data_IF_102706886017
#
_entry.id   IF_102706886017
#
_cell.length_a   1.000
_cell.length_b   1.000
_cell.length_c   1.000
_cell.angle_alpha   90.00
_cell.angle_beta   90.00
_cell.angle_gamma   90.00
#
_symmetry.space_group_name_H-M   'P 1'
#
loop_
_entity.id
_entity.type
_entity.pdbx_description
1 polymer ?
#
# COMPACT_ATOMS: atom_id res chain seq x y z
N UNK A 1 13.05 -14.84 -4.05
CA UNK A 1 14.28 -13.99 -4.77
C UNK A 1 14.58 -15.04 -6.26
N UNK A 2 14.23 -14.92 -7.10
CA UNK A 2 14.28 -15.62 -8.54
C UNK A 2 15.67 -15.15 -9.14
N UNK A 3 16.64 -14.07 -8.74
CA UNK A 3 17.43 -13.22 -9.26
C UNK A 3 17.61 -12.33 -10.39
N UNK A 4 16.10 -12.16 -11.13
CA UNK A 4 15.65 -11.84 -12.46
C UNK A 4 14.85 -10.64 -12.11
N UNK A 5 14.56 -9.79 -12.75
CA UNK A 5 13.62 -8.33 -12.85
C UNK A 5 12.38 -8.69 -13.00
N UNK A 6 11.28 -8.31 -12.47
CA UNK A 6 10.21 -8.65 -13.21
C UNK A 6 9.65 -8.12 -14.24
N UNK A 7 8.68 -8.53 -15.03
CA UNK A 7 8.44 -8.25 -16.42
C UNK A 7 7.37 -7.05 -15.92
N UNK A 8 7.33 -6.01 -16.91
CA UNK A 8 6.67 -4.33 -17.30
C UNK A 8 4.96 -4.99 -16.80
N UNK A 9 4.24 -6.04 -16.91
CA UNK A 9 2.74 -6.35 -16.32
C UNK A 9 3.43 -6.27 -14.92
N UNK A 10 3.60 -7.08 -14.44
CA UNK A 10 3.82 -6.98 -12.90
C UNK A 10 3.94 -5.51 -12.16
N UNK A 11 5.70 -4.98 -12.53
CA UNK A 11 5.85 -3.57 -12.31
C UNK A 11 4.55 -2.67 -12.27
N UNK A 12 3.31 -2.65 -13.20
CA UNK A 12 2.45 -2.02 -13.44
C UNK A 12 1.51 -2.55 -12.67
N UNK A 13 1.34 -3.61 -12.04
CA UNK A 13 0.11 -4.32 -11.60
C UNK A 13 0.52 -3.35 -10.09
N UNK A 14 1.90 -4.09 -9.28
CA UNK A 14 2.64 -3.31 -8.45
C UNK A 14 2.62 -1.93 -8.10
N UNK A 15 3.01 -0.97 -8.82
CA UNK A 15 2.60 0.73 -8.91
C UNK A 15 1.84 1.56 -8.91
N UNK A 16 0.87 1.03 -9.85
CA UNK A 16 -0.38 1.39 -9.94
C UNK A 16 -1.11 1.11 -10.00
N UNK A 17 -2.05 -0.55 -10.40
CA UNK A 17 -3.32 -0.76 -10.20
C UNK A 17 -3.49 -1.68 -9.19
N UNK A 18 -2.78 -1.75 -8.08
CA UNK A 18 -3.05 -2.52 -6.54
C UNK A 18 -3.13 -1.01 -5.70
N UNK A 19 -2.14 -0.01 -6.04
CA UNK A 19 -2.51 0.98 -5.00
C UNK A 19 -3.92 1.94 -5.81
N UNK A 20 -4.00 1.99 -6.95
CA UNK A 20 -5.04 2.71 -7.34
C UNK A 20 -6.31 1.57 -6.99
N UNK A 21 -6.62 0.60 -6.72
CA UNK A 21 -7.76 -0.61 -6.57
C UNK A 21 -7.72 -0.63 -4.82
N UNK A 22 -6.72 -0.34 -3.98
CA UNK A 22 -6.74 0.05 -3.03
C UNK A 22 -7.34 1.40 -2.12
N UNK A 23 -7.17 2.60 -3.51
CA UNK A 23 -7.64 3.38 -3.14
C UNK A 23 -9.32 3.92 -3.50
N UNK A 24 -9.12 2.83 -4.48
CA UNK A 24 -10.66 2.80 -5.15
C UNK A 24 -12.02 2.55 -4.38
N UNK A 25 -11.68 1.20 -3.59
CA UNK A 25 -12.42 0.43 -2.34
C UNK A 25 -12.79 1.66 -1.42
N UNK A 26 -11.35 2.03 -1.02
CA UNK A 26 -11.31 2.95 0.42
C UNK A 26 -12.41 4.18 0.27
N UNK A 27 -12.45 4.63 -1.03
CA UNK A 27 -13.46 6.24 -1.42
C UNK A 27 -14.17 5.72 -1.48
N UNK A 28 -14.79 4.27 -2.24
CA UNK A 28 -16.21 3.61 -2.12
C UNK A 28 -16.54 3.70 -0.85
N UNK A 29 -15.82 3.17 0.09
CA UNK A 29 -15.67 3.13 1.93
C UNK A 29 -16.56 4.60 2.53
N UNK A 30 -15.70 4.88 1.96
CA UNK A 30 -16.22 6.90 2.77
C UNK A 30 -17.29 6.97 2.38
N UNK A 31 -17.66 7.24 0.58
CA UNK A 31 -18.82 7.14 0.20
C UNK A 31 -19.84 6.92 0.98
N UNK A 32 -20.09 5.40 0.71
CA UNK A 32 -21.11 4.91 1.76
C UNK A 32 -21.44 4.68 3.24
N UNK A 33 -20.07 5.78 4.12
CA UNK A 33 -20.36 5.77 5.30
C UNK A 33 -21.23 7.12 5.45
N UNK A 34 -20.73 8.45 4.49
CA UNK A 34 -21.08 9.50 4.35
C UNK A 34 -22.53 9.57 3.97
N UNK A 35 -22.90 8.83 2.69
CA UNK A 35 -24.58 8.86 2.47
C UNK A 35 -25.61 7.89 3.44
N UNK A 36 -24.82 6.47 3.62
CA UNK A 36 -25.52 5.68 4.89
C UNK A 36 -25.89 6.00 6.49
N UNK A 37 -24.36 6.34 6.95
CA UNK A 37 -24.03 6.61 7.97
C UNK A 37 -23.34 5.58 8.63
N UNK A 38 -22.99 5.34 9.72
CA UNK A 38 -22.89 4.19 10.72
C UNK A 38 -23.62 3.61 11.69
N UNK A 39 -24.03 2.38 11.35
CA UNK A 39 -24.89 1.94 11.95
C UNK A 39 -24.90 0.15 12.30
N UNK A 40 -25.66 -0.79 12.73
CA UNK A 40 -26.16 -2.03 12.41
C UNK A 40 -27.08 -2.32 12.64
N UNK A 41 -27.49 -3.40 12.06
CA UNK A 41 -28.97 -3.91 12.39
C UNK A 41 -29.33 -5.09 13.04
N UNK A 42 -30.26 -4.70 14.45
CA UNK A 42 -30.65 -4.85 15.09
C UNK A 42 -32.14 -5.83 14.69
N UNK A 43 -32.12 -7.37 14.89
CA UNK A 43 -33.22 -7.83 15.10
C UNK A 43 -34.11 -7.61 15.89
N UNK A 44 -35.88 -7.31 15.34
CA UNK A 44 -36.82 -7.30 16.56
C UNK A 44 -37.73 -8.03 16.13
N UNK A 45 -37.51 -9.48 17.01
CA UNK A 45 -38.50 -10.36 17.32
C UNK A 45 -40.22 -9.97 17.17
N UNK A 46 -40.32 -8.60 17.34
CA UNK A 46 -41.76 -8.54 16.91
C UNK A 46 -42.45 -8.00 15.73
N UNK A 47 -41.38 -7.68 15.07
CA UNK A 47 -41.71 -7.37 13.65
C UNK A 47 -41.07 -8.21 12.55
N UNK A 48 -40.43 -9.45 12.81
CA UNK A 48 -39.48 -10.38 12.29
C UNK A 48 -38.57 -9.55 11.08
N UNK A 49 -38.44 -8.87 11.68
CA UNK A 49 -37.21 -7.90 10.42
C UNK A 49 -36.46 -6.85 11.58
N UNK A 50 -34.99 -7.04 10.54
CA UNK A 50 -33.83 -6.56 10.96
C UNK A 50 -34.13 -4.47 10.99
N UNK A 51 -33.66 -4.07 11.83
CA UNK A 51 -34.16 -2.54 11.52
C UNK A 51 -32.12 -1.87 11.78
N UNK A 52 -32.43 -1.43 11.17
CA UNK A 52 -30.83 -0.54 11.35
C UNK A 52 -30.81 0.46 12.29
N UNK A 53 -29.95 0.50 13.82
CA UNK A 53 -29.77 1.07 14.38
C UNK A 53 -28.81 2.09 14.74
N UNK A 54 -28.22 3.25 14.99
CA UNK A 54 -27.22 4.30 15.38
C UNK A 54 -26.20 3.45 16.40
N UNK A 55 -25.23 3.51 16.43
CA UNK A 55 -23.68 3.04 17.26
C UNK A 55 -23.68 4.08 18.44
N UNK A 56 -23.96 3.27 20.28
CA UNK A 56 -24.18 4.42 20.99
C UNK A 56 -22.53 4.97 20.95
N UNK A 57 -22.63 5.81 22.22
CA UNK A 57 -21.22 6.68 21.63
C UNK A 57 -20.41 6.00 22.68
N UNK A 58 -20.07 5.32 23.49
CA UNK A 58 -19.28 4.32 23.84
C UNK A 58 -18.49 3.14 22.67
N UNK A 59 -19.31 3.01 21.92
CA UNK A 59 -18.68 1.59 21.15
C UNK A 59 -17.88 2.63 20.00
N UNK A 60 -18.17 4.11 19.92
CA UNK A 60 -16.95 4.70 18.94
C UNK A 60 -15.72 4.84 19.55
N UNK A 61 -16.16 5.48 20.73
CA UNK A 61 -14.79 5.70 21.48
C UNK A 61 -13.86 4.19 21.62
N UNK A 62 -14.49 3.24 21.85
CA UNK A 62 -13.74 1.85 21.93
C UNK A 62 -12.75 2.05 20.48
N UNK A 63 -13.28 1.90 19.02
CA UNK A 63 -12.77 1.85 17.82
C UNK A 63 -11.92 3.12 17.62
N UNK A 64 -11.95 4.44 18.02
CA UNK A 64 -10.22 5.18 18.67
C UNK A 64 -9.86 5.14 19.31
N UNK A 65 -9.97 4.66 20.29
CA UNK A 65 -8.93 4.26 21.20
C UNK A 65 -8.22 3.38 20.39
N UNK A 66 -8.31 2.40 20.11
CA UNK A 66 -7.84 0.80 19.56
C UNK A 66 -7.15 1.49 18.02
N UNK A 67 -7.67 2.49 17.78
CA UNK A 67 -6.40 2.82 16.23
C UNK A 67 -5.51 3.88 16.80
N UNK A 68 -5.42 4.48 17.88
CA UNK A 68 -4.30 5.29 18.70
C UNK A 68 -3.42 4.33 19.26
N UNK A 69 -3.42 3.05 19.90
CA UNK A 69 -2.42 2.27 20.38
C UNK A 69 -1.18 1.94 19.62
N UNK A 70 -0.50 2.56 19.68
CA UNK A 70 1.13 1.48 18.28
C UNK A 70 1.46 0.25 19.67
N UNK A 71 0.78 -0.53 18.52
CA UNK A 71 0.78 -2.17 19.48
C UNK A 71 2.10 -2.78 19.03
N UNK A 72 2.91 -2.08 17.50
CA UNK A 72 4.29 -2.21 17.13
C UNK A 72 5.48 -1.88 17.01
N UNK A 73 6.65 -2.14 17.99
CA UNK A 73 7.36 -1.47 17.61
C UNK A 73 8.11 -1.70 16.50
N UNK A 74 8.89 -0.16 16.30
CA UNK A 74 9.87 -0.01 15.03
C UNK A 74 10.98 -1.21 14.86
N UNK A 75 10.85 -2.06 14.13
CA UNK A 75 11.78 -2.82 14.18
C UNK A 75 12.44 -2.35 12.83
N UNK A 76 14.17 -2.38 13.24
CA UNK A 76 15.23 -1.97 12.14
C UNK A 76 14.96 -2.78 10.89
N UNK A 77 15.38 -2.52 10.03
CA UNK A 77 14.82 -3.07 8.28
C UNK A 77 15.90 -3.75 8.48
N UNK A 78 15.89 -5.45 8.59
CA UNK A 78 16.51 -7.02 8.02
C UNK A 78 17.38 -6.22 7.00
N UNK A 79 18.84 -6.22 7.30
CA UNK A 79 19.78 -6.34 6.38
C UNK A 79 20.12 -7.59 5.63
N UNK A 80 20.08 -7.37 4.21
CA UNK A 80 20.19 -8.77 3.28
C UNK A 80 21.22 -8.39 1.87
N UNK A 81 22.19 -9.49 2.27
CA UNK A 81 23.15 -9.31 1.13
C UNK A 81 22.96 -9.58 0.25
N UNK A 82 21.82 -8.96 -0.55
CA UNK A 82 21.13 -9.07 -2.31
C UNK A 82 23.02 -9.41 -3.13
N UNK A 83 23.83 -8.49 -2.89
CA UNK A 83 24.76 -8.28 -4.39
C UNK A 83 25.99 -9.71 -4.33
N UNK A 84 26.16 -10.00 -2.89
CA UNK A 84 27.06 -10.97 -2.59
C UNK A 84 26.37 -12.14 -3.23
N UNK A 85 24.44 -12.78 -3.15
CA UNK A 85 23.77 -13.58 -3.58
C UNK A 85 24.16 -13.64 -4.79
N UNK A 86 23.62 -12.53 -5.45
CA UNK A 86 23.98 -12.38 -7.17
C UNK A 86 25.29 -13.02 -7.89
N UNK A 87 26.30 -12.14 -7.07
CA UNK A 87 27.65 -12.84 -7.74
C UNK A 87 27.97 -13.94 -7.44
N UNK A 88 27.33 -14.52 -6.59
CA UNK A 88 27.75 -16.31 -6.32
C UNK A 88 27.32 -17.01 -7.06
N UNK A 89 25.72 -16.62 -7.50
CA UNK A 89 24.68 -17.25 -8.69
C UNK A 89 24.95 -16.90 -9.77
N UNK A 90 26.18 -16.34 -10.01
CA UNK A 90 26.47 -15.31 -11.54
C UNK A 90 25.34 -14.93 -12.17
N UNK A 91 24.29 -14.40 -11.94
CA UNK A 91 23.35 -13.91 -12.05
C UNK A 91 23.32 -12.01 -12.60
N UNK A 92 23.28 -11.70 -13.39
CA UNK A 92 23.35 -10.47 -14.43
C UNK A 92 21.92 -10.17 -14.38
N UNK A 93 21.73 -8.55 -14.34
CA UNK A 93 20.33 -8.42 -14.28
C UNK A 93 20.37 -7.68 -15.41
N UNK A 94 19.20 -7.89 -15.73
CA UNK A 94 18.69 -7.73 -17.15
C UNK A 94 18.97 -5.94 -17.35
N UNK A 95 19.09 -5.33 -18.24
CA UNK A 95 19.56 -3.88 -18.46
C UNK A 95 17.75 -3.17 -18.19
N UNK A 96 17.83 -1.70 -17.56
CA UNK A 96 16.68 -1.13 -17.64
C UNK A 96 15.94 -0.77 -19.62
N UNK A 97 14.42 -1.42 -19.61
CA UNK A 97 14.19 -0.87 -20.68
C UNK A 97 13.23 0.74 -20.58
N UNK A 98 13.54 0.91 -22.12
CA UNK A 98 12.95 2.87 -22.35
C UNK A 98 11.18 2.71 -21.77
N UNK A 99 11.16 1.83 -21.61
CA UNK A 99 9.29 2.03 -20.62
C UNK A 99 9.75 2.24 -19.32
N UNK A 100 10.62 1.28 -18.80
CA UNK A 100 10.56 1.53 -17.34
C UNK A 100 11.06 2.75 -16.71
N UNK A 101 11.99 3.25 -17.97
CA UNK A 101 12.68 4.81 -17.19
C UNK A 101 11.25 5.90 -17.38
N UNK A 102 10.50 5.38 -18.52
CA UNK A 102 10.01 6.74 -18.42
C UNK A 102 8.63 6.55 -17.53
N UNK A 103 8.37 5.54 -17.71
CA UNK A 103 6.86 4.80 -16.56
C UNK A 103 7.03 4.93 -15.35
N UNK A 104 8.22 4.39 -14.73
CA UNK A 104 8.21 4.21 -13.15
C UNK A 104 9.28 5.21 -12.85
N UNK A 105 10.08 5.65 -13.46
CA UNK A 105 11.64 6.73 -13.16
C UNK A 105 12.28 5.69 -12.60
N UNK A 106 12.72 4.60 -13.11
CA UNK A 106 13.86 3.80 -13.13
C UNK A 106 15.18 4.14 -13.43
N UNK A 107 16.16 4.37 -12.18
CA UNK A 107 17.47 4.69 -13.07
C UNK A 107 18.42 3.18 -13.16
N UNK A 108 19.46 3.32 -14.48
CA UNK A 108 20.12 2.69 -15.14
C UNK A 108 20.78 1.88 -13.85
N UNK A 109 20.91 2.28 -12.54
CA UNK A 109 21.36 1.06 -11.59
C UNK A 109 20.56 0.03 -11.26
N UNK A 110 18.63 0.28 -11.81
CA UNK A 110 17.95 -0.11 -10.94
C UNK A 110 17.49 -0.02 -9.86
N UNK A 111 17.71 1.35 -9.31
CA UNK A 111 16.89 2.28 -8.29
C UNK A 111 15.87 2.45 -8.82
N UNK A 112 14.92 2.43 -7.60
CA UNK A 112 13.30 3.73 -7.97
C UNK A 112 14.00 5.09 -7.90
N UNK A 113 13.91 5.95 -8.44
CA UNK A 113 13.52 7.40 -8.56
C UNK A 113 12.15 7.79 -8.37
N UNK A 114 12.00 8.60 -7.32
CA UNK A 114 10.84 9.57 -7.76
C UNK A 114 10.01 10.28 -9.06
N UNK A 115 9.34 10.20 -9.51
CA UNK A 115 8.97 10.42 -10.98
C UNK A 115 8.08 12.06 -10.22
N UNK A 116 8.24 12.69 -9.36
CA UNK A 116 7.80 14.19 -9.25
C UNK A 116 9.13 15.21 -9.56
N UNK A 117 8.75 16.21 -10.57
CA UNK A 117 9.95 17.39 -10.63
C UNK A 117 9.82 17.91 -9.38
N UNK A 118 11.36 17.91 -8.49
CA UNK A 118 12.09 18.45 -7.54
C UNK A 118 12.22 17.63 -6.15
N UNK A 119 11.71 16.12 -6.11
CA UNK A 119 12.38 15.09 -5.33
C UNK A 119 13.87 14.75 -5.71
N UNK A 120 14.56 15.12 -6.64
CA UNK A 120 16.15 14.67 -6.72
C UNK A 120 17.38 15.67 -6.28
N UNK A 121 16.60 16.40 -5.33
CA UNK A 121 17.65 17.60 -4.54
C UNK A 121 17.88 16.79 -3.13
N UNK A 122 17.60 16.09 -2.77
CA UNK A 122 17.71 15.80 -1.64
C UNK A 122 18.66 14.70 -1.19
N UNK A 123 18.85 13.88 -2.01
CA UNK A 123 20.13 12.56 -1.91
C UNK A 123 21.79 12.72 -2.04
N UNK A 124 21.87 14.23 -2.84
CA UNK A 124 23.08 14.71 -2.75
C UNK A 124 23.85 15.18 -1.79
N UNK A 125 23.60 15.73 -0.56
CA UNK A 125 23.81 15.71 0.51
C UNK A 125 23.92 15.53 1.70
N UNK A 126 25.00 14.66 1.76
CA UNK A 126 25.61 13.84 2.92
C UNK A 126 26.74 12.88 2.57
#
# INVERSE_FOLDING_TARGET
MTGTRPGIYWLICWKYLSPLAMLSILISSFVELATEGSGYDAWIKSIGDTERKTWPVWAVLLVLVYFNVPIIDDEERAWFPAEELRDFHGIEPRPVSTTETLLFCTRPDGSEGCCWPGCCDTDDEE
#
